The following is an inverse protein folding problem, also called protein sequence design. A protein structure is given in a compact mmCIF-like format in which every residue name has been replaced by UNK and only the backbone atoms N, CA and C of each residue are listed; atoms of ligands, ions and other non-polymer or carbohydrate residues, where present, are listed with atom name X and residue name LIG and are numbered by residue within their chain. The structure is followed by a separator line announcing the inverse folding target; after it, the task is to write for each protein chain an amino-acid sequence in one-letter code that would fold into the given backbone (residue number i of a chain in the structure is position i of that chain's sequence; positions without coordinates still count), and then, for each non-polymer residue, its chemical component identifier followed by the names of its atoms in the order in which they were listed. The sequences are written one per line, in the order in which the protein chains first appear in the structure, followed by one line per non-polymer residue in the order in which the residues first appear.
data_IF_727555418978
#
_entry.id   IF_727555418978
#
_cell.length_a   1.000
_cell.length_b   1.000
_cell.length_c   1.000
_cell.angle_alpha   90.00
_cell.angle_beta   90.00
_cell.angle_gamma   90.00
#
_symmetry.space_group_name_H-M   'P 1'
#
loop_
_entity.id
_entity.type
_entity.pdbx_description
1 polymer ?
#
# COMPACT_ATOMS: atom_id res chain seq x y z
N UNK A 1 -25.31 10.17 -0.27
CA UNK A 1 -24.09 9.76 0.42
C UNK A 1 -23.41 8.84 -1.00
N UNK A 2 -22.47 9.35 -0.99
CA UNK A 2 -21.35 8.41 -1.96
C UNK A 2 -21.03 7.29 -1.18
N UNK A 3 -21.39 5.96 -2.03
CA UNK A 3 -21.30 4.78 -1.03
C UNK A 3 -19.50 4.50 -0.66
N UNK A 4 -19.34 4.22 0.57
CA UNK A 4 -17.89 4.02 0.57
C UNK A 4 -18.15 2.03 0.54
N UNK A 5 -16.77 1.45 0.08
CA UNK A 5 -17.04 0.17 0.10
C UNK A 5 -15.85 -0.57 0.80
N UNK A 6 -16.14 -1.04 1.92
CA UNK A 6 -14.76 -1.55 2.49
C UNK A 6 -13.67 -3.25 1.59
N UNK A 7 -12.68 -3.20 1.89
CA UNK A 7 -12.46 -4.20 1.18
C UNK A 7 -11.35 -4.82 1.83
N UNK A 8 -11.70 -6.55 2.54
CA UNK A 8 -11.48 -7.55 3.61
C UNK A 8 -9.84 -7.65 3.19
N UNK A 9 -8.68 -8.04 3.88
CA UNK A 9 -7.49 -8.37 3.93
C UNK A 9 -7.85 -10.09 2.77
N UNK A 10 -7.38 -10.05 2.43
CA UNK A 10 -7.08 -12.10 1.27
C UNK A 10 -6.09 -12.39 1.40
N UNK A 11 -5.59 -13.38 1.48
CA UNK A 11 -4.31 -14.06 1.17
C UNK A 11 -3.98 -13.41 -0.10
N UNK A 12 -3.95 -13.14 -0.66
CA UNK A 12 -3.14 -12.14 -2.12
C UNK A 12 -2.48 -11.06 -1.43
N UNK A 13 -3.22 -10.26 -0.94
CA UNK A 13 -2.88 -8.78 -0.03
C UNK A 13 -1.83 -9.60 0.69
N UNK A 14 -1.97 -10.63 1.53
CA UNK A 14 -0.95 -10.76 2.65
C UNK A 14 0.14 -11.31 2.28
N UNK A 15 0.14 -11.96 0.67
CA UNK A 15 1.23 -12.68 0.12
C UNK A 15 1.90 -11.49 -0.80
N UNK A 16 1.67 -10.52 -1.18
CA UNK A 16 2.16 -9.05 -1.41
C UNK A 16 2.70 -8.55 -0.43
N UNK A 17 2.11 -8.34 0.92
CA UNK A 17 2.53 -7.39 1.85
C UNK A 17 3.88 -7.94 2.74
N UNK A 18 3.92 -9.56 2.54
CA UNK A 18 5.14 -10.22 3.09
C UNK A 18 5.97 -9.89 1.93
N UNK A 19 6.10 -9.44 0.51
CA UNK A 19 7.13 -9.68 -0.38
C UNK A 19 7.61 -8.01 -0.50
N UNK A 20 6.88 -6.98 -0.26
CA UNK A 20 6.75 -5.96 -0.13
C UNK A 20 7.81 -5.71 0.81
N UNK A 21 7.27 -5.97 1.85
CA UNK A 21 8.01 -5.59 3.93
C UNK A 21 9.36 -6.08 3.44
N UNK A 22 9.49 -7.25 3.27
CA UNK A 22 10.99 -7.65 2.66
C UNK A 22 11.70 -7.23 1.92
N UNK A 23 11.28 -6.68 0.73
CA UNK A 23 12.33 -5.86 -0.27
C UNK A 23 12.18 -4.73 0.70
N UNK A 24 11.56 -3.52 1.17
CA UNK A 24 11.43 -2.41 2.04
C UNK A 24 12.45 -2.28 3.10
N UNK A 25 12.60 -3.87 3.79
CA UNK A 25 13.72 -4.02 4.34
C UNK A 25 15.09 -3.99 3.79
N UNK A 26 15.28 -5.02 3.01
CA UNK A 26 16.36 -5.20 2.51
C UNK A 26 16.47 -3.73 1.66
N UNK A 27 16.36 -3.07 1.24
CA UNK A 27 16.63 -1.32 0.44
C UNK A 27 16.78 -0.19 2.02
N UNK A 28 16.44 -0.99 3.60
CA UNK A 28 16.68 0.06 3.95
C UNK A 28 15.64 1.01 4.38
N UNK A 29 14.63 1.01 3.84
CA UNK A 29 13.54 1.89 3.36
C UNK A 29 12.38 1.51 4.37
N UNK A 30 12.08 0.66 5.78
CA UNK A 30 10.77 0.40 5.94
C UNK A 30 9.82 1.41 6.10
N UNK A 31 8.91 1.16 6.03
CA UNK A 31 7.31 1.92 6.07
C UNK A 31 6.29 1.37 7.17
N UNK A 32 5.64 2.42 8.21
CA UNK A 32 4.59 1.38 9.07
C UNK A 32 3.69 0.18 8.13
N UNK A 33 3.47 -0.89 9.34
CA UNK A 33 2.50 -1.56 8.71
C UNK A 33 1.21 -1.64 8.26
N UNK A 34 0.43 -0.60 9.19
CA UNK A 34 -0.84 0.21 8.54
C UNK A 34 -0.98 0.78 6.56
N UNK A 35 0.24 1.65 6.54
CA UNK A 35 0.66 2.01 5.18
C UNK A 35 0.70 1.04 4.36
N UNK A 36 1.85 0.02 4.81
CA UNK A 36 2.37 -1.05 3.84
C UNK A 36 0.75 -1.76 3.26
N UNK A 37 0.13 -2.12 4.70
CA UNK A 37 -1.35 -3.37 4.16
C UNK A 37 -1.78 -1.87 3.11
N UNK A 38 -2.11 -0.75 3.27
CA UNK A 38 -3.15 -0.23 2.31
C UNK A 38 -2.51 0.49 1.30
N UNK A 39 -1.42 0.45 0.72
CA UNK A 39 -0.56 -0.06 -0.52
C UNK A 39 -0.70 -1.09 -0.97
N UNK A 40 -0.25 -2.34 -0.05
CA UNK A 40 -0.82 -3.60 -0.92
C UNK A 40 -2.04 -3.94 -1.51
N UNK A 41 -3.35 -3.38 -0.61
CA UNK A 41 -4.36 -3.34 -1.33
C UNK A 41 -4.65 -2.72 -2.39
N UNK A 42 -3.95 -1.51 -2.71
CA UNK A 42 -4.10 -0.67 -3.99
C UNK A 42 -3.22 -1.15 -5.13
N UNK A 43 -2.10 -2.01 -4.92
CA UNK A 43 -1.50 -2.45 -5.79
C UNK A 43 -2.04 -3.97 -6.36
N UNK A 44 -2.80 -4.61 -5.26
CA UNK A 44 -3.53 -5.91 -5.68
C UNK A 44 -5.26 -5.45 -6.90
N UNK A 45 -5.44 -4.61 -6.46
CA UNK A 45 -6.90 -4.15 -6.98
C UNK A 45 -6.24 -2.59 -8.21
N UNK A 46 -5.21 -2.82 -8.23
CA UNK A 46 -4.51 -1.36 -9.12
C UNK A 46 -5.35 -0.28 -8.80
N UNK A 47 -5.54 0.15 -7.56
CA UNK A 47 -6.42 1.24 -7.05
C UNK A 47 -5.13 3.02 -6.98
N UNK A 48 -5.78 3.66 -6.70
CA UNK A 48 -4.69 4.64 -6.91
C UNK A 48 -4.87 5.65 -5.34
N UNK A 49 -3.77 5.33 -4.36
CA UNK A 49 -3.85 5.64 -2.88
C UNK A 49 -3.99 7.32 -2.87
N UNK A 50 -4.83 7.33 -2.18
CA UNK A 50 -5.58 9.43 -1.74
C UNK A 50 -4.23 9.37 -0.63
N UNK A 51 -3.66 10.65 -0.63
CA UNK A 51 -3.11 10.79 0.71
C UNK A 51 -2.41 12.02 0.86
N UNK A 52 -2.15 12.21 2.04
CA UNK A 52 -1.66 14.05 2.35
C UNK A 52 -0.44 13.41 2.60
N UNK A 53 0.51 12.11 2.84
CA UNK A 53 1.73 11.75 2.92
C UNK A 53 2.32 10.98 2.35
N UNK A 54 2.76 11.77 1.19
CA UNK A 54 3.12 11.13 -0.01
C UNK A 54 4.73 10.49 0.61
N UNK A 55 5.58 11.22 1.34
CA UNK A 55 6.77 10.35 1.91
C UNK A 55 6.95 8.97 2.52
N UNK A 56 5.04 8.64 2.84
CA UNK A 56 5.50 7.36 3.34
C UNK A 56 5.27 6.28 2.56
N UNK A 57 5.04 6.62 1.58
CA UNK A 57 5.03 5.41 0.35
C UNK A 57 5.82 5.28 -0.86
N UNK A 58 6.76 6.78 -1.03
CA UNK A 58 7.89 7.11 -2.27
C UNK A 58 8.61 5.79 -2.45
N UNK A 59 8.33 4.87 -1.24
CA UNK A 59 9.52 3.68 -1.55
C UNK A 59 9.29 2.25 -1.91
N UNK A 60 7.26 2.99 -2.28
CA UNK A 60 6.86 1.30 -2.93
C UNK A 60 6.58 1.01 -4.21
N UNK A 61 7.01 0.33 -4.71
CA UNK A 61 7.66 0.24 -6.26
C UNK A 61 5.97 0.21 -7.29
N UNK A 62 5.42 0.56 -7.83
CA UNK A 62 4.01 0.72 -8.89
C UNK A 62 2.87 0.86 -8.14
N UNK A 63 2.97 1.63 -6.89
CA UNK A 63 2.20 2.44 -6.24
C UNK A 63 1.67 3.60 -6.75
N UNK A 64 0.40 3.87 -7.08
CA UNK A 64 -0.14 5.29 -7.88
C UNK A 64 -0.20 6.08 -6.94
N UNK A 65 0.02 6.88 -6.49
CA UNK A 65 -0.34 7.81 -5.17
C UNK A 65 -1.04 9.03 -5.71
N UNK A 66 -1.86 10.18 -5.01
CA UNK A 66 -2.89 10.83 -5.33
C UNK A 66 -2.28 11.74 -4.37
N UNK A 67 -2.59 13.21 -4.29
CA UNK A 67 -2.06 14.29 -3.12
C UNK A 67 -3.86 14.84 -3.06
N UNK A 68 -3.90 15.14 -2.03
CA UNK A 68 -5.40 16.08 -1.38
C UNK A 68 -5.33 16.59 -0.18
#
# INVERSE_FOLDING_TARGET
MTGVESINLDKNICQRYVQTKTNLIKKGKPTGDFDLWVACTCLEYNLTLTTRNLKHYENIDQLKTRCV
#
